data_IF_386139981557
#
_entry.id   IF_386139981557
#
_cell.length_a   1.000
_cell.length_b   1.000
_cell.length_c   1.000
_cell.angle_alpha   90.00
_cell.angle_beta   90.00
_cell.angle_gamma   90.00
#
_symmetry.space_group_name_H-M   'P 1'
#
loop_
_entity.id
_entity.type
_entity.pdbx_description
1 polymer ?
#
# COMPACT_ATOMS: atom_id res chain seq x y z
N UNK A 1 45.62 3.74 46.04
CA UNK A 1 43.79 2.58 45.64
C UNK A 1 43.22 3.18 44.80
N UNK A 2 42.36 4.55 45.96
CA UNK A 2 41.43 5.80 45.24
C UNK A 2 41.55 5.71 44.11
N UNK A 3 42.59 6.14 43.11
CA UNK A 3 42.89 6.34 41.75
C UNK A 3 42.52 5.45 41.00
N UNK A 4 42.19 4.29 40.76
CA UNK A 4 41.74 3.22 40.59
C UNK A 4 40.47 2.84 40.21
N UNK A 5 40.04 2.71 41.54
CA UNK A 5 38.37 2.71 41.65
C UNK A 5 37.79 3.74 41.21
N UNK A 6 38.37 4.78 40.96
CA UNK A 6 37.66 6.24 40.14
C UNK A 6 37.75 6.10 38.59
N UNK A 7 38.87 4.98 38.00
CA UNK A 7 39.28 4.66 36.71
C UNK A 7 37.89 3.84 36.32
N UNK A 8 38.19 3.10 37.10
CA UNK A 8 37.32 1.62 37.15
C UNK A 8 35.81 1.56 37.46
N UNK A 9 35.10 2.46 38.03
CA UNK A 9 34.07 3.37 37.56
C UNK A 9 33.81 4.15 36.61
N UNK A 10 34.71 5.39 36.35
CA UNK A 10 34.16 5.75 34.96
C UNK A 10 34.16 5.05 33.94
N UNK A 11 35.18 3.97 33.61
CA UNK A 11 34.93 2.59 32.46
C UNK A 11 34.05 2.20 32.54
N UNK A 12 33.12 1.57 33.39
CA UNK A 12 31.70 0.67 34.18
C UNK A 12 31.19 1.97 33.13
N UNK A 13 30.66 3.20 33.74
CA UNK A 13 30.45 3.61 33.36
C UNK A 13 29.75 4.05 32.03
N UNK A 14 30.92 4.59 31.18
CA UNK A 14 30.86 4.57 29.92
C UNK A 14 30.84 3.57 28.69
N UNK A 15 31.27 2.17 29.08
CA UNK A 15 30.59 1.21 28.68
C UNK A 15 28.86 0.88 29.06
N UNK A 16 28.09 0.88 30.00
CA UNK A 16 26.92 1.17 30.56
C UNK A 16 26.54 1.40 28.88
N UNK A 17 26.63 3.24 28.76
CA UNK A 17 25.95 4.07 28.14
C UNK A 17 26.42 3.07 26.72
N UNK A 18 27.32 2.83 26.33
CA UNK A 18 27.85 2.34 25.04
C UNK A 18 26.50 1.08 24.76
N UNK A 19 26.57 0.23 25.89
CA UNK A 19 25.44 -0.46 25.84
C UNK A 19 24.00 -0.30 25.46
N UNK A 20 23.57 0.30 25.99
CA UNK A 20 22.27 0.74 25.95
C UNK A 20 22.09 1.44 24.69
N UNK A 21 23.12 2.54 23.97
CA UNK A 21 23.00 3.14 23.15
C UNK A 21 22.87 1.93 21.60
N UNK A 22 23.64 0.76 22.00
CA UNK A 22 23.20 -0.01 20.96
C UNK A 22 21.89 -0.83 21.40
N UNK A 23 21.35 -0.75 23.22
CA UNK A 23 20.08 -1.47 22.94
C UNK A 23 19.13 -1.08 22.65
N UNK A 24 19.32 0.89 22.56
CA UNK A 24 18.00 1.44 21.75
C UNK A 24 17.96 1.57 20.27
N UNK A 25 18.75 1.13 19.39
CA UNK A 25 18.96 1.02 18.19
C UNK A 25 18.56 -0.24 17.86
N UNK A 26 18.21 -1.92 18.69
CA UNK A 26 17.98 -3.12 18.51
C UNK A 26 16.55 -2.91 18.84
N UNK A 27 15.93 -2.10 19.94
CA UNK A 27 14.25 -1.98 20.19
C UNK A 27 13.74 -1.62 18.75
N UNK A 28 14.04 -0.79 18.18
CA UNK A 28 13.88 0.04 16.61
C UNK A 28 13.72 -1.10 15.95
N UNK A 29 13.78 -2.65 15.78
CA UNK A 29 13.78 -3.72 14.92
C UNK A 29 12.24 -4.26 15.54
N UNK A 30 12.00 -4.19 16.59
CA UNK A 30 10.89 -5.06 17.61
C UNK A 30 9.53 -5.11 16.83
N UNK A 31 8.84 -3.82 16.80
CA UNK A 31 8.04 -3.66 15.61
C UNK A 31 7.70 -4.24 14.54
N UNK A 32 8.74 -4.31 13.65
CA UNK A 32 9.30 -4.59 12.38
C UNK A 32 9.71 -6.02 12.54
N UNK A 33 9.91 -7.21 13.07
CA UNK A 33 9.90 -8.25 13.69
C UNK A 33 8.72 -8.82 13.64
N UNK A 34 7.80 -8.25 14.60
CA UNK A 34 6.23 -8.95 14.89
C UNK A 34 5.10 -8.81 13.70
N UNK A 35 5.50 -7.69 12.69
CA UNK A 35 5.09 -7.23 11.81
C UNK A 35 5.41 -8.54 11.20
N UNK A 36 6.71 -9.09 10.76
CA UNK A 36 7.13 -9.86 9.35
C UNK A 36 6.56 -11.28 10.36
N UNK A 37 6.68 -11.92 11.35
CA UNK A 37 6.29 -12.86 12.27
C UNK A 37 4.60 -12.92 11.97
N UNK A 38 4.15 -12.03 11.99
CA UNK A 38 2.69 -12.22 11.63
C UNK A 38 2.32 -12.35 10.71
N UNK A 39 2.90 -11.95 9.42
CA UNK A 39 3.06 -12.08 7.90
C UNK A 39 3.17 -13.51 7.58
N UNK A 40 4.44 -13.94 7.94
CA UNK A 40 4.57 -15.46 7.92
C UNK A 40 3.61 -16.71 8.26
N UNK A 41 2.70 -15.93 8.96
CA UNK A 41 1.69 -16.62 10.26
C UNK A 41 -0.02 -17.14 9.28
N UNK A 42 0.14 -16.16 8.36
CA UNK A 42 -0.50 -16.40 7.67
C UNK A 42 -0.60 -17.15 6.24
N UNK A 43 -2.09 -17.86 6.27
CA UNK A 43 -1.69 -18.61 5.05
C UNK A 43 -2.22 -17.50 3.75
N UNK A 44 -1.40 -17.86 2.31
CA UNK A 44 -1.99 -16.78 1.33
C UNK A 44 -1.98 -17.73 -0.09
N UNK A 45 -2.63 -17.02 -1.31
CA UNK A 45 -3.17 -18.02 -2.21
C UNK A 45 -1.67 -17.86 -3.14
N UNK A 46 -1.50 -18.82 -4.19
CA UNK A 46 -0.39 -19.65 -4.91
C UNK A 46 0.63 -18.01 -5.62
N UNK A 47 -0.27 -17.14 -6.27
CA UNK A 47 0.75 -15.87 -7.08
C UNK A 47 1.43 -14.85 -5.72
N UNK A 48 1.25 -14.85 -4.26
CA UNK A 48 1.96 -14.50 -2.87
C UNK A 48 3.13 -15.80 -2.70
N UNK A 49 2.46 -16.82 -2.86
CA UNK A 49 3.34 -17.90 -2.15
C UNK A 49 4.82 -17.85 -2.71
N UNK A 50 5.36 -17.08 -4.23
CA UNK A 50 6.66 -17.02 -3.99
C UNK A 50 6.98 -15.75 -3.92
N UNK A 51 6.55 -14.93 -3.53
CA UNK A 51 7.21 -13.19 -2.64
C UNK A 51 6.71 -13.39 -0.84
N UNK A 52 6.01 -14.21 -0.54
CA UNK A 52 6.42 -14.65 0.77
C UNK A 52 7.28 -16.19 1.02
N UNK A 53 7.53 -16.60 -0.28
CA UNK A 53 9.06 -17.15 0.24
C UNK A 53 10.27 -16.60 0.11
N UNK A 54 10.41 -15.62 -0.47
CA UNK A 54 11.66 -14.79 -1.04
C UNK A 54 11.44 -14.25 0.35
N UNK A 55 10.29 -13.70 1.12
CA UNK A 55 10.16 -13.18 2.68
C UNK A 55 10.90 -14.63 3.53
N UNK A 56 10.12 -15.46 3.40
CA UNK A 56 10.81 -16.59 4.15
C UNK A 56 11.65 -17.06 4.42
N UNK A 57 12.59 -17.34 2.82
CA UNK A 57 13.53 -17.40 2.57
C UNK A 57 14.85 -16.46 3.36
N UNK A 58 14.67 -14.98 3.20
CA UNK A 58 15.12 -13.63 3.92
C UNK A 58 15.19 -13.99 5.54
N UNK A 59 13.99 -14.28 6.10
CA UNK A 59 13.94 -14.27 7.52
C UNK A 59 14.25 -15.57 7.58
N UNK A 60 14.51 -16.99 6.91
CA UNK A 60 15.21 -17.83 7.39
C UNK A 60 17.00 -17.55 7.46
N UNK A 61 17.57 -16.81 6.93
CA UNK A 61 18.56 -16.17 7.48
C UNK A 61 18.84 -15.06 8.68
N UNK A 62 17.64 -14.68 8.91
CA UNK A 62 17.40 -13.57 9.79
C UNK A 62 17.69 -14.30 11.50
N UNK A 63 16.87 -15.22 11.17
CA UNK A 63 16.14 -16.29 12.11
C UNK A 63 17.34 -16.72 13.59
N UNK A 64 18.23 -17.29 12.74
CA UNK A 64 19.53 -17.57 13.40
C UNK A 64 20.29 -16.58 14.27
N UNK A 65 20.01 -15.77 13.77
CA UNK A 65 20.95 -14.45 14.22
C UNK A 65 19.98 -14.12 15.18
N UNK A 66 18.53 -13.93 15.49
CA UNK A 66 17.83 -13.44 16.36
C UNK A 66 17.86 -14.72 17.56
N UNK A 67 18.20 -16.03 17.07
CA UNK A 67 18.22 -17.07 17.83
C UNK A 67 19.80 -16.74 18.77
N UNK A 68 20.54 -16.57 17.66
CA UNK A 68 21.96 -16.18 18.57
C UNK A 68 22.22 -15.50 19.53
N UNK A 69 21.54 -14.10 19.50
CA UNK A 69 21.09 -12.79 20.44
C UNK A 69 20.18 -14.02 21.60
N UNK A 70 20.02 -14.38 21.42
CA UNK A 70 18.66 -14.75 22.79
C UNK A 70 19.04 -16.12 23.79
N UNK A 71 20.01 -16.81 23.01
CA UNK A 71 20.91 -17.93 23.28
C UNK A 71 22.18 -18.13 24.24
N UNK A 72 22.92 -16.91 24.29
CA UNK A 72 23.58 -16.73 25.10
C UNK A 72 23.79 -16.45 26.20
N UNK A 73 22.63 -17.19 26.71
CA UNK A 73 22.58 -17.81 28.16
C UNK A 73 21.41 -19.60 28.01
N UNK A 74 21.98 -20.12 28.94
CA UNK A 74 20.95 -21.54 29.15
C UNK A 74 19.51 -21.06 29.74
N UNK A 75 19.25 -19.92 30.44
CA UNK A 75 18.46 -19.81 31.11
C UNK A 75 17.49 -18.39 30.53
N UNK A 76 17.27 -18.31 28.88
CA UNK A 76 16.31 -17.35 28.31
C UNK A 76 15.19 -17.93 27.62
N UNK A 77 13.88 -17.78 27.61
CA UNK A 77 12.65 -18.00 27.65
C UNK A 77 12.60 -18.01 25.73
N UNK A 78 11.94 -18.22 24.93
CA UNK A 78 10.79 -17.54 24.18
C UNK A 78 10.14 -16.75 24.69
N UNK A 79 9.56 -16.21 25.98
CA UNK A 79 9.02 -15.07 26.09
C UNK A 79 10.17 -13.82 26.79
N UNK A 80 11.31 -14.16 26.86
CA UNK A 80 11.83 -13.06 27.44
C UNK A 80 11.69 -11.98 25.72
N UNK A 81 11.54 -10.91 26.57
CA UNK A 81 11.71 -9.44 25.93
C UNK A 81 12.80 -9.49 25.22
N UNK A 82 12.80 -8.59 24.17
CA UNK A 82 13.65 -8.79 22.83
C UNK A 82 15.05 -8.34 23.52
N UNK A 83 14.89 -7.21 24.18
CA UNK A 83 16.57 -6.54 24.95
C UNK A 83 16.78 -7.19 25.99
N UNK A 84 16.48 -8.48 26.15
CA UNK A 84 16.87 -9.52 27.65
C UNK A 84 18.61 -9.26 27.58
N UNK A 85 19.28 -9.57 26.84
CA UNK A 85 20.28 -10.04 26.18
C UNK A 85 21.47 -9.00 26.82
N UNK A 86 20.97 -7.37 26.19
CA UNK A 86 21.57 -6.04 26.85
C UNK A 86 21.82 -5.80 27.95
N UNK A 87 20.38 -6.09 28.75
CA UNK A 87 20.26 -6.03 30.02
C UNK A 87 20.93 -7.13 30.59
N UNK A 88 21.48 -7.82 30.80
CA UNK A 88 22.07 -9.19 31.72
C UNK A 88 23.30 -8.79 30.99
N UNK A 89 23.80 -8.02 30.25
CA UNK A 89 25.09 -7.58 29.45
C UNK A 89 25.37 -6.10 31.09
N UNK A 90 24.68 -5.68 30.76
CA UNK A 90 24.90 -4.74 32.38
C UNK A 90 24.97 -4.83 33.44
N UNK A 91 23.68 -5.80 34.11
CA UNK A 91 23.61 -6.73 35.54
C UNK A 91 24.98 -7.03 35.56
N UNK A 92 25.48 -8.12 34.65
CA UNK A 92 26.79 -8.74 35.08
C UNK A 92 27.70 -7.43 35.20
N UNK A 93 28.19 -6.58 34.91
CA UNK A 93 29.20 -5.74 34.97
C UNK A 93 28.92 -4.84 36.09
N UNK A 94 27.39 -4.62 36.54
CA UNK A 94 27.13 -3.78 37.84
C UNK A 94 27.55 -4.79 39.01
N UNK A 95 27.08 -6.04 38.71
CA UNK A 95 27.33 -7.26 39.71
C UNK A 95 29.12 -7.57 40.22
N UNK A 96 29.37 -7.23 39.09
CA UNK A 96 30.81 -7.44 38.62
C UNK A 96 31.07 -9.16 38.49
N UNK A 97 29.85 -9.67 37.62
CA UNK A 97 30.08 -11.37 37.85
C UNK A 97 31.08 -11.49 36.55
N UNK A 98 31.17 -10.03 35.58
CA UNK A 98 32.43 -10.30 34.53
C UNK A 98 34.18 -9.65 34.70
N UNK A 99 34.70 -9.50 34.27
CA UNK A 99 35.90 -8.49 34.13
C UNK A 99 35.34 -7.62 33.28
N UNK A 100 36.28 -6.67 33.21
CA UNK A 100 35.79 -5.52 32.25
C UNK A 100 36.15 -6.60 30.74
N UNK A 101 36.96 -7.07 30.38
CA UNK A 101 37.61 -6.94 29.21
C UNK A 101 36.51 -8.11 28.39
N UNK A 102 35.90 -9.28 29.50
CA UNK A 102 35.33 -10.28 29.21
C UNK A 102 33.75 -9.65 28.92
N UNK A 103 33.80 -8.45 29.55
CA UNK A 103 32.32 -7.39 28.81
C UNK A 103 32.33 -6.65 27.80
N UNK A 104 33.58 -6.02 26.99
CA UNK A 104 34.01 -5.68 26.03
C UNK A 104 33.91 -6.68 25.15
N UNK A 105 34.25 -7.89 25.48
CA UNK A 105 34.23 -8.79 23.96
C UNK A 105 32.86 -9.25 23.64
N UNK A 106 31.78 -9.60 24.98
CA UNK A 106 30.62 -9.67 24.81
C UNK A 106 29.84 -8.44 23.84
N UNK A 107 30.19 -7.13 24.66
CA UNK A 107 29.83 -6.12 23.99
C UNK A 107 29.62 -5.69 22.66
N UNK A 108 30.94 -6.01 22.06
CA UNK A 108 31.44 -6.07 20.67
C UNK A 108 30.34 -7.27 19.51
N UNK A 109 30.31 -8.31 20.63
CA UNK A 109 29.90 -9.19 19.49
C UNK A 109 28.21 -8.98 19.83
N UNK A 110 27.70 -8.54 20.71
CA UNK A 110 26.29 -8.41 20.42
C UNK A 110 26.27 -7.17 19.95
N UNK A 111 26.84 -5.98 19.77
CA UNK A 111 26.83 -5.37 18.64
C UNK A 111 26.88 -5.39 17.30
N UNK A 112 27.95 -6.64 17.01
CA UNK A 112 27.92 -7.05 15.55
C UNK A 112 26.95 -7.50 15.39
N UNK A 113 26.11 -8.82 16.09
CA UNK A 113 24.64 -9.53 15.90
C UNK A 113 23.76 -8.64 15.39
N UNK A 114 23.56 -7.27 16.44
CA UNK A 114 22.48 -6.26 16.56
C UNK A 114 22.51 -5.68 15.08
N UNK A 115 23.71 -5.30 15.27
CA UNK A 115 23.74 -4.32 13.58
C UNK A 115 23.43 -5.58 12.44
N UNK A 116 23.65 -6.71 12.15
CA UNK A 116 23.51 -7.56 11.15
C UNK A 116 21.97 -7.84 10.98
N UNK A 117 21.63 -7.77 12.29
CA UNK A 117 19.62 -7.69 12.35
C UNK A 117 19.26 -6.71 11.73
N UNK A 118 19.53 -5.46 11.89
CA UNK A 118 19.02 -3.91 11.60
C UNK A 118 19.14 -3.80 10.43
N UNK A 119 20.61 -4.60 9.60
CA UNK A 119 20.78 -4.62 8.27
C UNK A 119 19.78 -5.33 7.11
N UNK A 120 19.81 -6.74 7.56
CA UNK A 120 19.10 -7.54 7.22
C UNK A 120 17.31 -7.46 7.32
N UNK A 121 16.71 -6.90 8.37
CA UNK A 121 15.71 -6.58 8.72
C UNK A 121 15.37 -5.06 7.84
N UNK A 122 15.95 -4.47 7.79
CA UNK A 122 15.85 -3.45 6.55
C UNK A 122 15.57 -3.79 5.43
N UNK A 123 16.41 -4.61 4.78
CA UNK A 123 15.95 -5.41 3.69
C UNK A 123 14.59 -6.34 3.56
N UNK A 124 14.56 -6.88 4.39
CA UNK A 124 13.34 -7.56 5.11
C UNK A 124 12.22 -6.51 4.79
N UNK A 125 11.88 -5.49 5.43
CA UNK A 125 11.03 -4.52 5.57
C UNK A 125 10.84 -4.29 4.40
N UNK A 126 11.81 -3.82 3.19
CA UNK A 126 11.56 -3.29 2.14
C UNK A 126 10.82 -4.78 1.11
N UNK A 127 11.34 -5.93 1.15
CA UNK A 127 10.44 -6.79 0.81
C UNK A 127 9.41 -6.85 1.26
N UNK A 128 8.65 -6.79 2.43
CA UNK A 128 7.40 -6.72 3.09
C UNK A 128 6.25 -5.70 2.61
N UNK A 129 6.83 -4.28 2.59
CA UNK A 129 6.39 -3.36 2.09
C UNK A 129 6.47 -3.67 0.63
N UNK A 130 6.66 -4.41 0.14
CA UNK A 130 6.54 -4.97 -1.29
C UNK A 130 5.15 -5.90 -1.53
N UNK A 131 5.39 -6.01 -0.44
CA UNK A 131 4.38 -7.20 -0.52
C UNK A 131 3.04 -7.42 0.46
N UNK A 132 2.99 -6.53 1.35
CA UNK A 132 1.79 -5.74 2.12
C UNK A 132 1.61 -4.47 1.67
N UNK A 133 2.28 -3.41 1.43
CA UNK A 133 2.62 -2.48 1.35
C UNK A 133 1.52 -2.02 -0.15
N UNK A 134 0.18 -2.09 0.31
CA UNK A 134 -0.53 -1.64 -0.83
C UNK A 134 -1.12 -2.25 -2.19
N UNK A 135 -2.09 -2.24 -3.14
CA UNK A 135 -2.22 -2.13 -4.53
C UNK A 135 -1.15 -1.46 -5.28
N UNK A 136 -0.05 -2.01 -5.90
CA UNK A 136 0.86 -1.03 -6.47
C UNK A 136 0.44 0.18 -6.43
N UNK A 137 0.99 1.67 -5.97
CA UNK A 137 0.40 2.91 -6.18
C UNK A 137 -0.13 3.17 -7.89
N UNK A 138 0.61 2.42 -8.75
CA UNK A 138 0.83 2.29 -10.33
C UNK A 138 -0.29 1.74 -10.40
N UNK A 139 -0.76 0.54 -10.24
CA UNK A 139 -1.93 -0.22 -10.55
C UNK A 139 -3.53 0.97 -10.21
N UNK A 140 -3.07 1.04 -8.93
CA UNK A 140 -4.17 2.28 -8.11
C UNK A 140 -4.34 3.39 -9.34
N UNK A 141 -3.76 4.02 -9.07
CA UNK A 141 -3.38 5.02 -10.21
C UNK A 141 -3.75 4.56 -11.90
N UNK A 142 -3.36 4.02 -12.07
CA UNK A 142 -3.21 3.38 -13.23
C UNK A 142 -4.98 3.22 -14.06
N UNK A 143 -5.75 2.58 -12.73
CA UNK A 143 -7.07 2.55 -13.20
C UNK A 143 -8.16 3.40 -12.85
N UNK A 144 -7.64 4.53 -11.56
CA UNK A 144 -8.30 5.70 -11.47
C UNK A 144 -8.22 6.52 -13.18
N UNK A 145 -6.87 6.68 -13.20
CA UNK A 145 -6.11 7.41 -14.80
C UNK A 145 -7.34 7.05 -15.68
N UNK A 146 -7.10 5.67 -16.35
CA UNK A 146 -7.99 5.21 -16.91
C UNK A 146 -9.45 5.33 -17.23
N UNK A 147 -10.33 5.59 -15.78
CA UNK A 147 -11.17 5.88 -15.50
C UNK A 147 -11.54 7.20 -15.94
N UNK A 148 -10.54 8.14 -15.50
CA UNK A 148 -10.83 9.80 -15.79
C UNK A 148 -10.62 9.86 -17.37
N UNK A 149 -9.63 8.88 -17.89
CA UNK A 149 -9.90 9.39 -19.62
C UNK A 149 -10.96 8.73 -19.80
N UNK A 150 -11.54 7.77 -19.59
CA UNK A 150 -12.76 7.20 -20.35
C UNK A 150 -13.98 7.59 -20.15
N UNK A 151 -13.87 7.96 -18.61
CA UNK A 151 -15.07 9.55 -18.56
C UNK A 151 -15.31 10.26 -19.22
N UNK A 152 -14.19 11.21 -18.87
CA UNK A 152 -13.79 12.56 -19.75
C UNK A 152 -14.06 12.79 -20.79
N UNK A 153 -13.17 11.98 -21.70
CA UNK A 153 -13.60 11.56 -23.30
C UNK A 153 -15.60 11.40 -23.66
N UNK A 154 -16.20 10.53 -22.69
CA UNK A 154 -17.29 10.64 -22.86
C UNK A 154 -18.00 11.94 -22.47
N UNK A 155 -17.65 12.90 -21.21
CA UNK A 155 -18.31 13.69 -20.74
C UNK A 155 -17.98 14.95 -21.64
N UNK A 156 -16.84 15.06 -22.83
CA UNK A 156 -16.90 16.01 -23.57
C UNK A 156 -17.37 15.56 -24.88
N UNK A 157 -17.79 14.47 -25.27
CA UNK A 157 -18.89 13.63 -26.30
C UNK A 157 -20.56 14.20 -26.03
N UNK A 158 -20.96 14.36 -24.77
CA UNK A 158 -22.03 15.13 -24.47
C UNK A 158 -21.90 16.43 -24.30
N UNK A 159 -20.96 16.85 -23.87
CA UNK A 159 -20.95 18.38 -24.20
C UNK A 159 -20.87 18.83 -25.66
N UNK A 160 -20.22 18.44 -26.55
CA UNK A 160 -20.02 18.72 -27.68
C UNK A 160 -21.87 17.96 -28.52
N UNK A 161 -22.36 17.23 -28.13
CA UNK A 161 -24.16 17.00 -28.37
C UNK A 161 -24.94 18.19 -27.90
N UNK A 162 -24.70 18.50 -26.85
CA UNK A 162 -25.61 19.53 -25.72
C UNK A 162 -25.31 20.76 -26.53
N UNK A 163 -24.07 20.98 -26.70
CA UNK A 163 -23.52 22.29 -27.60
C UNK A 163 -24.14 22.85 -29.50
N UNK A 164 -24.57 21.28 -29.93
CA UNK A 164 -25.63 21.33 -31.14
C UNK A 164 -27.09 21.83 -31.47
N UNK A 165 -27.36 21.36 -30.21
CA UNK A 165 -28.81 21.54 -29.66
C UNK A 165 -29.21 23.27 -29.21
N UNK A 166 -28.23 24.26 -29.37
CA UNK A 166 -28.06 25.74 -29.81
C UNK A 166 -27.66 25.99 -30.80
N UNK A 167 -27.66 25.12 -31.81
CA UNK A 167 -27.66 26.10 -33.40
C UNK A 167 -28.84 24.81 -33.96
N UNK A 168 -29.11 25.22 -35.31
CA UNK A 168 -29.87 24.68 -35.75
C UNK A 168 -29.34 23.12 -35.98
N UNK A 169 -30.50 22.40 -36.29
CA UNK A 169 -30.20 21.04 -35.48
C UNK A 169 -29.61 20.14 -37.30
N UNK A 170 -28.15 20.03 -37.24
CA UNK A 170 -27.71 19.36 -37.97
C UNK A 170 -27.40 18.04 -37.81
N UNK A 171 -28.14 17.13 -38.22
CA UNK A 171 -28.61 15.83 -38.28
C UNK A 171 -27.24 15.24 -38.45
N UNK A 172 -26.35 15.46 -39.13
CA UNK A 172 -25.12 15.11 -39.42
C UNK A 172 -23.83 15.32 -38.41
N UNK A 173 -24.05 16.31 -37.37
CA UNK A 173 -23.13 16.47 -36.27
C UNK A 173 -24.10 15.78 -35.05
N UNK A 174 -24.62 15.48 -35.00
CA UNK A 174 -25.74 14.78 -33.90
C UNK A 174 -25.36 13.32 -34.34
N UNK A 175 -25.28 12.73 -35.32
CA UNK A 175 -24.96 11.26 -35.53
C UNK A 175 -23.45 11.28 -35.55
N UNK A 176 -22.75 12.47 -35.62
CA UNK A 176 -21.05 11.91 -35.81
C UNK A 176 -21.07 11.70 -33.18
N UNK A 177 -22.13 12.55 -33.49
CA UNK A 177 -21.63 12.89 -31.58
C UNK A 177 -22.69 11.35 -31.28
N UNK A 178 -23.24 10.87 -31.67
CA UNK A 178 -23.98 9.37 -31.04
C UNK A 178 -23.02 8.03 -31.67
N UNK A 179 -22.10 8.09 -32.69
CA UNK A 179 -21.19 7.52 -33.06
C UNK A 179 -19.99 7.32 -32.00
N UNK A 180 -19.42 8.44 -31.55
CA UNK A 180 -19.06 9.21 -30.11
C UNK A 180 -19.14 8.61 -28.91
N UNK A 181 -20.74 8.57 -28.79
CA UNK A 181 -20.90 8.51 -27.35
C UNK A 181 -20.96 7.54 -27.40
N UNK A 182 -21.48 6.49 -28.20
CA UNK A 182 -21.19 4.45 -28.35
C UNK A 182 -19.98 4.46 -28.22
N UNK A 183 -18.78 4.45 -28.85
CA UNK A 183 -17.95 4.05 -29.00
C UNK A 183 -17.31 4.26 -27.40
N UNK A 184 -17.01 5.31 -26.94
CA UNK A 184 -16.51 6.05 -25.62
C UNK A 184 -17.64 5.18 -24.79
N UNK A 185 -18.69 4.65 -24.49
CA UNK A 185 -19.24 3.88 -23.57
C UNK A 185 -18.87 2.71 -23.98
N UNK A 186 -18.75 2.04 -24.74
CA UNK A 186 -17.78 1.03 -25.38
C UNK A 186 -16.44 0.96 -24.41
N UNK A 187 -15.80 1.88 -24.49
CA UNK A 187 -14.17 1.76 -23.48
C UNK A 187 -14.57 1.65 -22.46
N UNK A 188 -15.87 2.85 -21.83
CA UNK A 188 -16.03 2.90 -20.14
C UNK A 188 -15.96 0.91 -19.69
N UNK A 189 -17.44 0.83 -20.69
CA UNK A 189 -17.40 -1.08 -20.19
C UNK A 189 -16.53 -1.88 -20.19
N UNK A 190 -15.76 -1.87 -21.52
CA UNK A 190 -14.55 -2.61 -21.92
C UNK A 190 -13.84 -2.82 -20.18
N UNK A 191 -13.43 -0.81 -20.05
CA UNK A 191 -12.39 -1.05 -19.05
C UNK A 191 -12.93 -1.22 -17.85
N UNK A 192 -13.94 -1.32 -17.20
CA UNK A 192 -14.46 -1.61 -16.09
C UNK A 192 -15.01 -2.90 -16.04
N UNK A 193 -15.15 -4.04 -16.98
CA UNK A 193 -15.32 -5.09 -17.05
C UNK A 193 -13.70 -5.84 -16.99
N UNK A 194 -12.50 -5.54 -17.60
CA UNK A 194 -11.08 -5.89 -17.57
C UNK A 194 -10.96 -5.49 -15.78
N UNK A 195 -10.80 -4.65 -15.70
CA UNK A 195 -10.66 -4.38 -14.31
C UNK A 195 -11.71 -5.19 -13.14
N UNK A 196 -12.85 -5.10 -13.51
CA UNK A 196 -13.69 -5.77 -12.57
C UNK A 196 -13.24 -7.59 -12.26
N UNK A 197 -12.84 -8.17 -13.51
CA UNK A 197 -12.09 -9.63 -13.75
C UNK A 197 -11.14 -9.36 -13.20
N UNK A 198 -10.12 -8.44 -13.39
CA UNK A 198 -8.62 -8.71 -12.64
C UNK A 198 -8.67 -8.13 -11.54
N UNK A 199 -9.61 -7.28 -10.67
CA UNK A 199 -9.47 -6.71 -9.26
C UNK A 199 -9.06 -8.11 -8.40
N UNK A 200 -9.86 -9.02 -8.42
CA UNK A 200 -9.32 -10.59 -7.65
C UNK A 200 -7.70 -11.27 -7.20
N UNK A 201 -7.41 -10.73 -9.03
CA UNK A 201 -5.61 -10.61 -8.98
C UNK A 201 -5.00 -9.58 -8.67
N UNK A 202 -5.25 -8.16 -8.67
CA UNK A 202 -4.74 -7.16 -7.89
C UNK A 202 -4.27 -7.63 -6.68
N UNK A 203 -4.96 -8.15 -5.53
CA UNK A 203 -4.85 -9.01 -4.57
C UNK A 203 -5.20 -7.66 -3.52
N UNK A 204 -6.02 -6.73 -3.16
CA UNK A 204 -6.58 -5.80 -2.59
C UNK A 204 -6.64 -5.83 -1.34
N UNK A 205 -6.31 -5.64 -0.39
CA UNK A 205 -6.74 -5.95 1.22
C UNK A 205 -8.03 -4.82 1.31
N UNK A 206 -8.86 -6.38 1.91
CA UNK A 206 -10.25 -6.08 1.73
C UNK A 206 -10.93 -4.75 2.69
N UNK A 207 -9.85 -4.08 3.03
CA UNK A 207 -10.11 -2.21 3.92
C UNK A 207 -9.84 -1.37 2.56
N UNK A 208 -9.22 -1.83 1.84
CA UNK A 208 -9.15 -1.01 0.46
C UNK A 208 -10.07 -1.42 -0.49
N UNK A 209 -10.47 -2.82 -0.48
CA UNK A 209 -11.34 -3.08 -2.00
C UNK A 209 -12.86 -2.35 -1.69
N UNK A 210 -13.31 -2.22 -0.55
CA UNK A 210 -14.79 -1.17 -0.13
C UNK A 210 -14.84 0.22 -1.12
N UNK A 211 -14.03 0.75 -1.11
CA UNK A 211 -13.61 2.15 -1.33
C UNK A 211 -13.80 2.11 -3.59
N UNK A 212 -12.83 1.08 -3.53
CA UNK A 212 -13.24 0.81 -5.26
C UNK A 212 -13.89 -0.04 -5.16
N UNK A 213 -14.74 -0.97 -4.95
CA UNK A 213 -15.92 -1.42 -5.70
C UNK A 213 -17.06 -0.47 -5.45
N UNK A 214 -17.21 0.28 -4.13
CA UNK A 214 -18.21 0.99 -4.30
C UNK A 214 -18.06 2.53 -5.42
N UNK A 215 -16.49 3.03 -5.73
CA UNK A 215 -16.39 3.71 -7.21
C UNK A 215 -16.69 2.93 -7.99
N UNK A 216 -16.67 1.38 -8.44
CA UNK A 216 -16.81 0.91 -9.95
C UNK A 216 -18.59 0.85 -9.97
N UNK A 217 -19.01 0.82 -9.00
CA UNK A 217 -20.56 0.46 -8.87
C UNK A 217 -21.24 1.66 -9.24
N UNK A 218 -20.55 2.84 -8.79
CA UNK A 218 -21.28 4.22 -9.71
C UNK A 218 -20.58 4.69 -10.48
N UNK A 219 -20.25 3.70 -11.03
CA UNK A 219 -19.34 4.23 -12.60
C UNK A 219 -20.24 3.50 -13.34
N UNK A 220 -20.49 2.16 -13.01
CA UNK A 220 -21.86 1.27 -13.66
C UNK A 220 -22.65 2.00 -13.52
N UNK A 221 -23.91 2.49 -12.04
CA UNK A 221 -24.38 3.38 -11.93
C UNK A 221 -24.81 4.57 -12.55
N UNK A 222 -23.84 5.32 -13.35
CA UNK A 222 -23.94 5.81 -14.21
C UNK A 222 -23.84 5.87 -15.73
N UNK A 223 -23.68 4.92 -16.00
CA UNK A 223 -24.02 4.48 -17.53
C UNK A 223 -25.66 4.05 -17.54
N UNK A 224 -25.74 4.98 -18.92
CA UNK A 224 -27.38 5.03 -19.07
C UNK A 224 -27.74 4.21 -19.97
N UNK A 225 -27.24 3.09 -20.69
CA UNK A 225 -27.87 2.45 -22.36
C UNK A 225 -29.04 3.14 -22.73
N UNK A 226 -30.41 2.92 -21.39
CA UNK A 226 -31.07 2.99 -21.78
C UNK A 226 -31.44 4.70 -22.53
N UNK A 227 -30.80 6.01 -21.62
CA UNK A 227 -31.11 7.06 -22.20
C UNK A 227 -30.53 7.33 -23.73
N UNK A 228 -29.19 6.70 -23.84
CA UNK A 228 -28.64 6.44 -25.51
C UNK A 228 -29.40 5.72 -26.52
N UNK A 229 -30.07 4.49 -25.74
CA UNK A 229 -30.69 3.95 -26.83
C UNK A 229 -32.30 4.74 -27.21
N UNK A 230 -33.10 5.09 -25.99
CA UNK A 230 -33.76 6.08 -26.40
C UNK A 230 -33.86 7.45 -27.20
N UNK A 231 -32.77 8.45 -27.08
CA UNK A 231 -31.84 9.52 -27.79
C UNK A 231 -31.73 9.00 -29.03
N UNK A 232 -31.64 7.87 -29.36
CA UNK A 232 -30.90 7.40 -30.94
C UNK A 232 -32.18 7.14 -31.63
N UNK A 233 -33.05 6.79 -31.15
CA UNK A 233 -34.51 6.41 -31.50
C UNK A 233 -35.25 7.74 -32.28
N UNK A 234 -35.22 8.68 -31.30
CA UNK A 234 -35.89 10.16 -31.60
C UNK A 234 -35.26 11.18 -32.23
N UNK A 235 -33.40 11.11 -32.24
CA UNK A 235 -32.63 11.89 -33.35
C UNK A 235 -33.34 12.03 -35.53
N UNK A 236 -33.43 13.41 -35.15
CA UNK A 236 -33.65 13.80 -36.23
C UNK A 236 -35.45 14.57 -36.47
N UNK A 237 -35.99 13.59 -35.41
CA UNK A 237 -36.99 14.40 -34.93
C UNK A 237 -36.85 15.90 -34.20
N UNK A 238 -37.53 16.91 -34.60
CA UNK A 238 -36.82 17.95 -34.11
C UNK A 238 -37.49 18.60 -32.71
N UNK A 239 -38.46 18.18 -32.47
CA UNK A 239 -39.28 18.34 -31.44
C UNK A 239 -38.94 17.21 -30.27
N UNK A 240 -39.17 15.82 -30.49
CA UNK A 240 -38.85 15.03 -29.65
C UNK A 240 -37.25 14.56 -29.43
N UNK A 241 -36.94 15.17 -29.76
CA UNK A 241 -35.04 15.41 -29.88
C UNK A 241 -34.99 16.58 -28.43
N UNK A 242 -35.75 17.54 -28.43
CA UNK A 242 -35.45 18.30 -27.68
C UNK A 242 -36.08 18.00 -26.14
N UNK A 243 -36.95 17.04 -25.75
CA UNK A 243 -37.42 16.68 -24.46
C UNK A 243 -36.10 15.98 -24.08
N UNK A 244 -35.25 15.17 -24.57
CA UNK A 244 -34.00 14.39 -23.90
C UNK A 244 -33.04 15.10 -23.30
N UNK A 245 -33.13 16.63 -23.81
CA UNK A 245 -31.98 17.71 -23.95
C UNK A 245 -31.75 17.85 -21.97
N UNK A 246 -32.75 17.54 -20.90
CA UNK A 246 -32.52 17.64 -19.64
C UNK A 246 -32.05 16.62 -19.30
N UNK A 247 -31.88 15.19 -19.53
CA UNK A 247 -31.74 14.18 -19.47
C UNK A 247 -30.32 14.00 -19.81
N UNK A 248 -29.68 14.69 -21.00
CA UNK A 248 -28.27 14.64 -21.15
C UNK A 248 -27.78 15.59 -20.37
N UNK A 249 -28.07 16.96 -19.89
CA UNK A 249 -27.41 17.51 -19.34
C UNK A 249 -27.55 16.86 -17.91
N UNK A 250 -28.12 16.14 -16.88
CA UNK A 250 -28.23 15.69 -15.86
C UNK A 250 -27.22 14.25 -16.26
N UNK A 251 -27.28 13.48 -17.11
CA UNK A 251 -26.37 12.42 -17.27
C UNK A 251 -24.87 13.20 -17.37
N UNK A 252 -24.43 14.78 -17.64
CA UNK A 252 -23.22 15.27 -18.18
C UNK A 252 -22.81 15.73 -16.98
N UNK A 253 -24.12 15.88 -15.77
CA UNK A 253 -23.56 16.59 -14.68
C UNK A 253 -23.16 15.22 -13.97
N UNK A 254 -23.60 14.35 -13.72
CA UNK A 254 -23.51 13.33 -12.92
C UNK A 254 -21.86 12.23 -13.29
N UNK A 255 -21.64 12.63 -14.73
CA UNK A 255 -20.10 12.37 -14.84
C UNK A 255 -19.31 12.81 -14.70
N UNK A 256 -19.52 14.66 -14.08
CA UNK A 256 -18.43 15.41 -14.15
C UNK A 256 -18.58 14.98 -12.26
N UNK A 257 -19.21 14.76 -11.41
CA UNK A 257 -18.57 14.76 -10.55
C UNK A 257 -18.25 13.27 -10.04
N UNK A 258 -18.73 12.31 -10.57
CA UNK A 258 -17.95 11.19 -10.88
C UNK A 258 -16.56 11.43 -11.07
N UNK A 259 -16.06 11.91 -12.04
CA UNK A 259 -14.65 12.66 -12.50
C UNK A 259 -14.32 13.13 -11.30
N UNK A 260 -14.56 14.17 -10.56
CA UNK A 260 -14.14 15.28 -9.93
C UNK A 260 -14.13 14.47 -8.01
N UNK A 261 -14.81 13.06 -7.64
CA UNK A 261 -14.49 12.50 -6.68
C UNK A 261 -13.26 11.20 -7.25
N UNK A 262 -13.02 11.05 -8.48
CA UNK A 262 -11.63 10.56 -8.73
C UNK A 262 -10.69 10.87 -9.03
N UNK A 263 -10.58 12.22 -9.10
CA UNK A 263 -9.87 13.29 -8.68
C UNK A 263 -8.85 13.30 -7.59
N UNK A 264 -9.75 13.73 -7.19
CA UNK A 264 -9.77 13.89 -5.13
C UNK A 264 -9.29 12.05 -4.57
N UNK A 265 -9.49 10.78 -5.13
CA UNK A 265 -9.07 10.03 -4.57
C UNK A 265 -7.56 9.67 -5.30
N UNK A 266 -7.17 10.48 -6.20
CA UNK A 266 -5.87 10.38 -6.69
C UNK A 266 -4.94 11.66 -6.37
N UNK A 267 -5.53 12.71 -5.96
CA UNK A 267 -4.24 13.37 -5.04
C UNK A 267 -3.88 13.03 -3.65
N UNK A 268 -3.43 11.80 -3.63
CA UNK A 268 -2.80 11.82 -2.53
C UNK A 268 -1.74 12.24 -2.26
N UNK A 269 -1.48 13.33 -1.03
CA UNK A 269 -0.19 13.63 -0.72
C UNK A 269 0.30 13.20 0.21
#
# INVERSE_FOLDING_TARGET
MANNERRDSSEKELLIAEIEQARKKYLECEPKICAIKQFLAKKHGEILEKQEQDVKNSYKELHPILEEIQRKRENISKDDKFDASFKHLIASLESSEYSVSEVVEKKEHLILLSNKVCRKLNGIKLQLDCVIGLVPKAIKLEIFQNLLGALGDLQDTLAGILKNFKQENNESVLVEGMIKWAANTGTVISFLTETILNLPGYRIEEEQLGPIDGLLNRSIDVYSPELFFNFVRVIGKTEETIDYKEEIEDHQRNLGILIDEIRSMTEYK
#
